data_IF_842877376895
#
_entry.id   IF_842877376895
#
_cell.length_a   1.000
_cell.length_b   1.000
_cell.length_c   1.000
_cell.angle_alpha   90.00
_cell.angle_beta   90.00
_cell.angle_gamma   90.00
#
_symmetry.space_group_name_H-M   'P 1'
#
loop_
_entity.id
_entity.type
_entity.pdbx_description
1 polymer ?
#
# COMPACT_ATOMS: atom_id res chain seq x y z
N UNK A 1 4.13 8.16 11.22
CA UNK A 1 3.31 7.90 10.64
C UNK A 1 2.06 8.39 10.78
N UNK A 2 1.56 9.53 12.11
CA UNK A 2 0.65 10.06 12.62
C UNK A 2 0.58 11.16 11.44
N UNK A 3 1.87 11.97 11.46
CA UNK A 3 2.08 13.19 10.74
C UNK A 3 1.24 12.56 8.91
N UNK A 4 1.93 11.50 8.08
CA UNK A 4 1.65 10.99 6.96
C UNK A 4 0.32 10.93 6.95
N UNK A 5 -0.32 10.31 7.54
CA UNK A 5 -1.65 10.15 7.49
C UNK A 5 -2.51 11.55 7.39
N UNK A 6 -2.79 12.04 8.48
CA UNK A 6 -2.52 13.56 8.36
C UNK A 6 -2.86 14.33 7.20
N UNK A 7 -1.63 14.15 6.57
CA UNK A 7 -1.12 15.33 5.10
C UNK A 7 -1.58 14.35 4.16
N UNK A 8 -2.24 13.02 3.67
CA UNK A 8 -2.63 12.31 2.94
C UNK A 8 -4.78 12.48 3.10
N UNK A 9 -4.68 12.76 4.73
CA UNK A 9 -6.24 13.44 4.84
C UNK A 9 -6.20 14.71 4.41
N UNK A 10 -5.11 15.86 4.31
CA UNK A 10 -5.63 17.35 3.68
C UNK A 10 -4.94 17.26 2.13
N UNK A 11 -4.53 16.58 1.72
CA UNK A 11 -3.77 16.81 0.57
C UNK A 11 -4.74 16.84 -0.97
N UNK A 12 -4.29 17.76 -1.70
CA UNK A 12 -5.07 17.83 -3.13
C UNK A 12 -4.54 16.71 -3.89
N UNK A 13 -3.59 16.42 -4.05
CA UNK A 13 -2.49 15.21 -4.70
C UNK A 13 -1.85 14.41 -3.78
N UNK A 14 -1.41 13.23 -4.76
CA UNK A 14 -0.66 12.23 -3.68
C UNK A 14 0.09 11.86 -4.99
N UNK A 15 1.31 11.67 -5.22
CA UNK A 15 2.04 11.10 -5.38
C UNK A 15 3.06 9.93 -5.02
N UNK A 16 3.41 9.02 -5.16
CA UNK A 16 4.40 8.10 -4.62
C UNK A 16 5.08 7.31 -5.78
N UNK A 17 6.46 6.96 -5.10
CA UNK A 17 6.97 5.84 -5.67
C UNK A 17 7.27 5.11 -5.25
N UNK A 18 7.78 3.82 -5.21
CA UNK A 18 8.48 2.56 -4.00
C UNK A 18 9.00 1.51 -5.40
N UNK A 19 9.87 1.35 -4.69
CA UNK A 19 11.04 0.47 -5.43
C UNK A 19 11.39 -1.01 -4.66
N UNK A 20 10.62 -1.04 -3.21
CA UNK A 20 11.40 -1.97 -2.30
C UNK A 20 10.37 -2.94 -1.95
N UNK A 21 8.94 -2.45 -1.97
CA UNK A 21 7.80 -3.10 -1.53
C UNK A 21 6.21 -2.38 -2.25
N UNK A 22 5.32 -3.25 -2.35
CA UNK A 22 4.35 -2.76 -2.82
C UNK A 22 3.85 -1.47 -1.72
N UNK A 23 3.17 -0.50 -2.80
CA UNK A 23 2.63 1.13 -1.45
C UNK A 23 1.96 0.77 -0.35
N UNK A 24 1.99 1.55 0.67
CA UNK A 24 1.23 0.67 2.04
C UNK A 24 -0.42 1.36 1.76
N UNK A 25 -0.63 1.77 1.37
CA UNK A 25 -2.03 2.50 0.49
C UNK A 25 -2.60 1.26 -0.04
N UNK A 26 -1.46 0.90 -0.73
CA UNK A 26 -2.17 -0.49 -1.98
C UNK A 26 -2.62 -1.86 -1.40
N UNK A 27 -1.55 -1.74 -0.27
CA UNK A 27 -1.71 -3.15 0.66
C UNK A 27 -3.37 -3.79 1.30
N UNK A 28 -3.74 -4.68 0.99
CA UNK A 28 -4.09 -5.83 1.53
C UNK A 28 -3.82 -6.00 3.45
N UNK A 29 -4.59 -6.07 4.12
CA UNK A 29 -3.82 -7.03 5.49
C UNK A 29 -3.07 -7.58 5.52
N UNK A 30 -3.11 -9.21 5.03
CA UNK A 30 -2.29 -10.28 4.68
C UNK A 30 -0.76 -9.80 4.28
N UNK A 31 -0.46 -8.72 3.21
CA UNK A 31 0.43 -8.44 2.25
C UNK A 31 0.97 -7.87 3.69
N UNK A 32 0.49 -6.88 4.35
CA UNK A 32 1.04 -5.79 5.32
C UNK A 32 1.45 -6.48 6.41
N UNK A 33 0.92 -7.65 6.82
CA UNK A 33 1.07 -8.55 8.10
C UNK A 33 2.49 -9.08 7.64
N UNK A 34 2.60 -10.14 7.05
CA UNK A 34 3.53 -10.43 6.56
C UNK A 34 4.93 -9.82 6.04
N UNK A 35 5.13 -8.38 5.43
CA UNK A 35 5.90 -6.87 5.26
C UNK A 35 6.32 -7.19 7.02
N UNK A 36 5.42 -6.63 7.78
CA UNK A 36 5.97 -6.47 9.13
C UNK A 36 6.39 -7.22 9.91
N UNK A 37 6.45 -8.59 9.77
CA UNK A 37 6.51 -9.79 10.58
C UNK A 37 8.37 -10.50 9.87
N UNK A 38 8.24 -9.88 8.97
CA UNK A 38 9.94 -9.96 8.51
C UNK A 38 10.60 -8.48 8.89
N UNK A 39 9.92 -7.62 9.17
CA UNK A 39 11.12 -6.21 10.16
C UNK A 39 11.82 -7.16 10.90
N UNK A 40 13.24 -6.14 10.97
CA UNK A 40 15.00 -6.83 12.02
C UNK A 40 14.64 -5.29 12.44
N UNK A 41 14.82 -5.36 13.93
CA UNK A 41 14.71 -5.62 15.17
C UNK A 41 13.10 -6.47 14.58
N UNK A 42 12.91 -7.79 15.66
CA UNK A 42 11.23 -8.08 15.31
C UNK A 42 10.69 -7.38 16.09
N UNK A 43 9.38 -7.19 15.38
CA UNK A 43 7.84 -6.60 16.26
C UNK A 43 7.16 -7.95 16.94
N UNK A 44 6.90 -7.72 18.07
CA UNK A 44 5.74 -8.14 18.66
C UNK A 44 4.50 -8.39 17.86
N UNK A 45 3.66 -9.55 18.45
CA UNK A 45 2.60 -9.97 17.14
C UNK A 45 1.24 -8.63 17.46
N UNK A 46 1.35 -7.73 18.78
CA UNK A 46 0.25 -6.73 19.11
C UNK A 46 1.39 -5.58 18.41
N UNK A 47 2.56 -5.28 18.08
CA UNK A 47 2.73 -4.33 17.67
C UNK A 47 2.25 -4.28 15.99
N UNK A 48 2.49 -5.81 15.25
CA UNK A 48 2.32 -5.87 13.92
C UNK A 48 1.08 -5.82 13.74
N UNK A 49 -0.18 -5.70 14.58
CA UNK A 49 -1.50 -6.00 14.66
C UNK A 49 -1.69 -4.48 14.43
N UNK A 50 -1.14 -3.62 15.71
CA UNK A 50 -1.60 -2.13 15.73
C UNK A 50 -0.94 -1.70 14.45
N UNK A 51 0.01 -1.98 13.59
CA UNK A 51 0.46 -1.44 12.43
C UNK A 51 -0.51 -1.77 11.70
N UNK A 52 -1.07 -2.73 11.20
CA UNK A 52 -1.57 -2.80 9.94
C UNK A 52 -3.22 -2.46 9.91
N UNK A 53 -3.61 -2.44 11.45
CA UNK A 53 -4.61 -1.51 12.37
C UNK A 53 -4.24 -0.16 11.01
N UNK A 54 -3.00 0.37 11.85
CA UNK A 54 -3.16 2.27 11.17
C UNK A 54 -2.89 2.21 9.98
N UNK A 55 -2.28 1.03 9.03
CA UNK A 55 -1.95 1.24 7.45
C UNK A 55 -3.03 0.97 7.01
N UNK A 56 -4.09 0.12 7.35
CA UNK A 56 -5.59 0.03 7.19
C UNK A 56 -6.51 1.03 6.86
N UNK A 57 -6.45 1.57 8.19
CA UNK A 57 -7.04 3.24 8.50
C UNK A 57 -7.06 3.95 7.43
N UNK A 58 -5.62 4.34 6.94
CA UNK A 58 -5.02 5.42 5.79
C UNK A 58 -5.70 4.97 4.75
N UNK A 59 -6.71 3.93 4.59
CA UNK A 59 -7.22 3.29 3.25
C UNK A 59 -8.70 4.55 3.01
N UNK A 60 -8.98 5.33 3.77
CA UNK A 60 -10.21 6.27 3.85
C UNK A 60 -9.36 7.25 2.75
N UNK A 61 -8.52 7.59 2.10
CA UNK A 61 -8.23 8.42 1.44
C UNK A 61 -8.92 8.19 0.18
N UNK A 62 -9.17 7.18 -0.26
CA UNK A 62 -10.07 6.45 -1.49
C UNK A 62 -10.71 6.82 -1.52
N UNK A 63 -11.83 6.76 -0.57
CA UNK A 63 -13.42 7.01 -0.27
C UNK A 63 -13.73 8.79 -0.30
N UNK A 64 -12.75 9.29 0.22
CA UNK A 64 -12.66 10.75 0.80
C UNK A 64 -13.10 11.82 -0.50
N UNK A 65 -13.87 12.83 0.02
CA UNK A 65 -14.58 13.94 -0.89
C UNK A 65 -14.04 15.37 -0.07
N UNK A 66 -13.95 16.16 -0.88
CA UNK A 66 -13.48 16.06 -2.08
C UNK A 66 -12.10 15.09 -2.54
N UNK A 67 -12.43 14.57 -3.52
CA UNK A 67 -11.41 13.06 -4.03
C UNK A 67 -9.70 13.63 -4.14
N UNK A 68 -8.66 13.57 -3.54
CA UNK A 68 -7.57 13.82 -3.93
C UNK A 68 -6.89 12.95 -5.50
N UNK A 69 -6.61 14.05 -6.24
CA UNK A 69 -5.41 12.61 -7.51
C UNK A 69 -4.85 12.28 -6.93
N UNK A 70 -4.64 10.69 -7.14
CA UNK A 70 -3.56 9.69 -6.16
C UNK A 70 -2.61 8.99 -6.91
N UNK A 71 -1.29 9.11 -7.22
CA UNK A 71 -1.04 8.21 -8.50
C UNK A 71 0.45 7.67 -7.82
N UNK A 72 0.67 6.25 -7.93
CA UNK A 72 1.48 5.57 -7.72
C UNK A 72 2.28 4.56 -8.94
N UNK A 73 3.84 4.96 -8.88
CA UNK A 73 4.74 4.39 -9.32
C UNK A 73 5.75 3.42 -8.58
N UNK A 74 5.24 1.96 -9.21
CA UNK A 74 5.54 0.78 -8.63
C UNK A 74 6.96 0.15 -9.24
N UNK A 75 7.73 0.11 -8.76
CA UNK A 75 8.98 -1.17 -9.42
C UNK A 75 8.43 -1.85 -9.72
N UNK A 76 8.22 -2.80 -10.62
CA UNK A 76 7.83 -4.27 -11.15
C UNK A 76 8.65 -5.34 -10.81
N UNK A 77 9.78 -4.74 -10.17
CA UNK A 77 10.38 -5.93 -9.01
C UNK A 77 9.12 -6.25 -7.76
N UNK A 78 8.71 -5.38 -7.35
CA UNK A 78 7.75 -5.23 -5.90
C UNK A 78 6.45 -5.84 -6.53
N UNK A 79 5.96 -6.01 -7.72
CA UNK A 79 4.75 -6.99 -7.96
C UNK A 79 5.13 -8.34 -8.49
N UNK A 80 6.25 -8.49 -8.36
CA UNK A 80 6.83 -10.15 -8.91
C UNK A 80 6.92 -10.84 -7.00
N UNK A 81 7.44 -10.26 -6.31
CA UNK A 81 8.04 -11.06 -4.78
C UNK A 81 7.21 -11.38 -4.49
N UNK A 82 6.80 -12.85 -4.01
CA UNK A 82 6.00 -13.52 -2.72
C UNK A 82 5.71 -13.27 -1.97
N UNK A 83 5.72 -11.53 -1.26
CA UNK A 83 5.76 -11.85 0.36
C UNK A 83 4.29 -12.14 1.00
N UNK A 84 4.32 -13.03 1.85
CA UNK A 84 3.41 -13.74 2.21
C UNK A 84 2.99 -15.02 1.76
N UNK A 85 3.77 -15.53 0.48
CA UNK A 85 3.95 -16.78 -0.16
C UNK A 85 2.82 -16.11 -1.14
N UNK A 86 2.23 -17.03 -2.23
CA UNK A 86 1.97 -16.72 -3.73
C UNK A 86 0.49 -16.36 -3.98
N UNK A 87 -0.31 -16.79 -2.90
CA UNK A 87 -1.66 -16.24 -2.10
C UNK A 87 -1.76 -15.41 -1.88
N UNK A 88 -0.90 -14.58 -0.87
CA UNK A 88 -1.44 -13.25 -0.28
C UNK A 88 -0.79 -12.51 -1.67
N UNK A 89 0.12 -12.71 -2.56
CA UNK A 89 0.47 -12.09 -3.70
C UNK A 89 -0.70 -11.85 -4.23
N UNK A 90 -1.45 -12.72 -4.81
CA UNK A 90 -2.25 -12.91 -5.70
C UNK A 90 -3.56 -11.61 -5.22
N UNK A 91 -3.78 -11.96 -3.74
CA UNK A 91 -4.78 -11.02 -3.48
C UNK A 91 -4.54 -10.03 -3.60
N UNK A 92 -3.28 -9.74 -3.39
CA UNK A 92 -2.36 -8.13 -3.12
C UNK A 92 -2.63 -7.49 -4.49
N UNK A 93 -2.34 -8.30 -5.99
CA UNK A 93 -2.41 -8.08 -6.92
C UNK A 93 -3.77 -7.73 -7.01
N UNK A 94 -5.30 -8.65 -7.14
CA UNK A 94 -6.36 -8.43 -7.05
C UNK A 94 -6.52 -7.46 -6.75
N UNK A 95 -6.07 -6.76 -5.31
CA UNK A 95 -6.54 -5.29 -4.88
C UNK A 95 -5.68 -4.13 -5.65
N UNK A 96 -4.94 -4.33 -6.46
CA UNK A 96 -3.93 -3.09 -7.33
C UNK A 96 -5.45 -3.37 -8.66
N UNK A 97 -6.06 -4.08 -9.20
CA UNK A 97 -6.92 -4.34 -10.31
C UNK A 97 -8.08 -3.37 -9.24
N UNK A 98 -9.11 -3.37 -8.34
CA UNK A 98 -9.47 -2.97 -7.84
C UNK A 98 -9.58 -1.27 -8.03
N UNK A 99 -8.36 -0.99 -7.32
CA UNK A 99 -8.05 0.21 -6.72
C UNK A 99 -7.84 1.05 -8.46
N UNK A 100 -7.15 0.51 -9.47
CA UNK A 100 -6.84 1.00 -10.22
C UNK A 100 -8.20 1.16 -10.91
N UNK A 101 -9.24 0.95 -10.78
CA UNK A 101 -10.81 1.36 -11.61
C UNK A 101 -10.96 2.51 -10.93
N UNK A 102 -10.69 2.90 -9.87
CA UNK A 102 -11.49 4.35 -9.69
C UNK A 102 -10.83 5.24 -10.34
N UNK A 103 -11.52 6.51 -10.72
CA UNK A 103 -11.25 7.00 -12.08
C UNK A 103 -10.19 8.64 -11.14
N UNK A 104 -9.83 8.73 -10.21
CA UNK A 104 -9.34 9.49 -9.37
C UNK A 104 -7.80 8.66 -9.00
N UNK A 105 -7.55 8.00 -9.39
CA UNK A 105 -6.81 6.98 -9.12
C UNK A 105 -5.41 6.39 -10.45
N UNK A 106 -4.44 6.70 -10.54
CA UNK A 106 -3.15 6.40 -11.31
C UNK A 106 -2.19 5.13 -11.07
N UNK A 107 -2.00 3.92 -11.21
CA UNK A 107 -0.96 2.81 -10.90
C UNK A 107 -0.16 2.75 -11.88
N UNK A 108 0.96 3.03 -12.36
CA UNK A 108 2.08 2.89 -13.29
C UNK A 108 3.06 2.11 -12.85
N UNK A 109 3.71 0.91 -13.47
CA UNK A 109 4.51 0.12 -13.63
C UNK A 109 6.16 0.42 -14.34
N UNK A 110 6.75 0.88 -13.60
CA UNK A 110 8.39 1.35 -14.05
C UNK A 110 8.97 -0.05 -13.94
N UNK A 111 9.51 -0.18 -15.34
CA UNK A 111 10.11 -1.60 -16.13
C UNK A 111 11.11 -1.78 -15.56
N UNK A 112 11.98 -2.86 -15.20
CA UNK A 112 13.10 -3.47 -14.55
C UNK A 112 14.34 -3.42 -15.91
N UNK A 113 14.14 -3.05 -17.08
CA UNK A 113 14.97 -3.38 -18.41
C UNK A 113 15.21 -2.09 -18.91
#
# INVERSE_FOLDING_TARGET
>A
MRDLARLEEEAVELGAYDNHQINGLLQTPEYAQALYAMRRPAFTEEEIERHVTARMARKAVFDRVPRALITFVQEETTLRRPIGGRMVLRQQLERLLEVGKLRHVSIQVMPTN
#
